data_IF_079392080195
#
_entry.id   IF_079392080195
#
_cell.length_a   1.000
_cell.length_b   1.000
_cell.length_c   1.000
_cell.angle_alpha   90.00
_cell.angle_beta   90.00
_cell.angle_gamma   90.00
#
_symmetry.space_group_name_H-M   'P 1'
#
loop_
_entity.id
_entity.type
_entity.pdbx_description
1 polymer ?
#
# COMPACT_ATOMS: atom_id res chain seq x y z
N UNK A 1 9.88 -21.78 -2.67
CA UNK A 1 8.85 -22.57 -3.56
C UNK A 1 8.89 -20.27 -4.39
N UNK A 2 9.21 -20.70 -5.59
CA UNK A 2 9.06 -19.30 -6.37
C UNK A 2 8.23 -18.83 -6.94
N UNK A 3 7.26 -17.40 -6.90
CA UNK A 3 6.21 -16.68 -7.48
C UNK A 3 5.76 -16.94 -8.64
N UNK A 4 6.39 -17.37 -9.15
CA UNK A 4 5.59 -17.74 -10.45
C UNK A 4 5.11 -19.05 -10.41
N UNK A 5 5.50 -20.19 -9.22
CA UNK A 5 5.04 -21.55 -9.17
C UNK A 5 3.71 -21.22 -8.29
N UNK A 6 3.61 -20.05 -7.35
CA UNK A 6 2.83 -20.14 -6.60
C UNK A 6 1.50 -19.14 -6.92
N UNK A 7 1.81 -18.59 -7.96
CA UNK A 7 0.85 -18.06 -9.28
C UNK A 7 0.33 -18.90 -10.07
N UNK A 8 0.90 -19.96 -10.48
CA UNK A 8 0.87 -21.06 -11.13
C UNK A 8 -0.71 -22.28 -10.19
N UNK A 9 -0.30 -22.20 -9.13
CA UNK A 9 -1.66 -22.66 -7.97
C UNK A 9 -2.68 -22.18 -7.95
N UNK A 10 -2.57 -20.40 -8.12
CA UNK A 10 -3.91 -19.68 -7.79
C UNK A 10 -4.30 -19.85 -9.21
N UNK A 11 -3.88 -19.96 -10.35
CA UNK A 11 -4.64 -20.17 -11.54
C UNK A 11 -5.17 -21.04 -11.48
N UNK A 12 -4.51 -22.65 -11.25
CA UNK A 12 -4.82 -24.01 -11.61
C UNK A 12 -6.22 -23.75 -10.55
N UNK A 13 -6.21 -23.42 -9.87
CA UNK A 13 -7.35 -23.65 -8.35
C UNK A 13 -7.11 -24.36 -7.36
N UNK A 14 -6.02 -24.43 -7.18
CA UNK A 14 -5.11 -25.65 -6.14
C UNK A 14 -5.28 -24.82 -4.33
N UNK A 15 -5.44 -25.96 -3.81
CA UNK A 15 -5.73 -24.92 -2.24
C UNK A 15 -4.29 -25.29 -1.70
N UNK A 16 -3.53 -25.86 -2.54
CA UNK A 16 -1.88 -25.57 -2.09
C UNK A 16 -1.49 -24.08 -2.28
N UNK A 17 -1.83 -23.47 -3.18
CA UNK A 17 -1.78 -22.14 -3.43
C UNK A 17 -1.77 -21.06 -2.30
N UNK A 18 -3.06 -21.35 -1.26
CA UNK A 18 -3.05 -20.62 0.14
C UNK A 18 -1.73 -20.88 0.71
N UNK A 19 -1.52 -22.28 1.17
CA UNK A 19 -0.57 -23.02 1.95
C UNK A 19 0.81 -22.80 1.81
N UNK A 20 1.16 -22.71 0.31
CA UNK A 20 2.49 -22.10 -0.03
C UNK A 20 2.69 -20.68 0.04
N UNK A 21 1.36 -19.84 0.28
CA UNK A 21 1.57 -18.29 0.03
C UNK A 21 2.10 -18.09 1.71
N UNK A 22 0.92 -18.62 2.47
CA UNK A 22 1.56 -18.34 4.15
C UNK A 22 2.87 -18.88 4.22
N UNK A 23 2.96 -19.67 4.23
CA UNK A 23 4.47 -20.32 4.31
C UNK A 23 5.86 -19.37 3.94
N UNK A 24 5.52 -18.54 2.94
CA UNK A 24 6.43 -17.64 2.11
C UNK A 24 6.46 -16.47 2.78
N UNK A 25 5.02 -16.04 2.69
CA UNK A 25 4.70 -14.32 3.30
C UNK A 25 3.76 -14.34 4.48
N UNK A 26 3.08 -15.28 5.25
CA UNK A 26 2.51 -15.04 6.02
C UNK A 26 3.12 -14.18 7.11
N UNK A 27 4.18 -14.41 7.57
CA UNK A 27 5.07 -13.72 8.92
C UNK A 27 5.16 -11.89 7.83
N UNK A 28 5.58 -11.94 7.18
CA UNK A 28 4.99 -10.47 6.70
C UNK A 28 3.97 -9.63 6.25
N UNK A 29 3.22 -10.49 6.16
CA UNK A 29 1.30 -10.29 6.09
C UNK A 29 1.07 -9.67 7.65
N UNK A 30 1.31 -10.42 8.13
CA UNK A 30 0.77 -10.17 9.70
C UNK A 30 1.62 -9.19 10.04
N UNK A 31 2.89 -9.25 9.98
CA UNK A 31 3.42 -7.78 10.02
C UNK A 31 3.04 -6.40 9.68
N UNK A 32 2.78 -6.35 8.27
CA UNK A 32 1.83 -5.62 7.87
C UNK A 32 0.74 -5.26 8.11
N UNK A 33 -0.17 -5.98 8.71
CA UNK A 33 -1.69 -6.26 9.44
C UNK A 33 -1.53 -5.59 10.81
N UNK A 34 -0.39 -6.06 11.59
CA UNK A 34 0.03 -5.73 12.59
C UNK A 34 0.97 -4.52 13.21
N UNK A 35 1.09 -3.45 12.19
CA UNK A 35 1.56 -2.30 12.56
C UNK A 35 0.20 -1.45 12.34
N UNK A 36 -1.18 -1.81 11.63
CA UNK A 36 -1.74 -0.74 11.97
C UNK A 36 -3.02 -1.61 12.59
N UNK A 37 -3.26 -2.51 12.95
CA UNK A 37 -3.79 -2.97 14.03
C UNK A 37 -3.42 -3.19 15.43
N UNK A 38 -3.77 -2.95 16.74
CA UNK A 38 -3.41 -2.98 17.99
C UNK A 38 -3.91 -4.22 18.20
N UNK A 39 -4.49 -5.29 17.79
CA UNK A 39 -5.05 -6.53 18.47
C UNK A 39 -4.40 -8.22 17.34
N UNK A 40 -3.60 -8.66 17.57
CA UNK A 40 -3.09 -9.84 17.07
C UNK A 40 -4.11 -10.54 16.27
N UNK A 41 -5.70 -10.86 17.01
CA UNK A 41 -6.37 -11.54 16.45
C UNK A 41 -6.96 -11.14 15.19
N UNK A 42 -6.76 -9.98 15.75
CA UNK A 42 -7.42 -8.64 14.11
C UNK A 42 -6.39 -8.96 13.05
N UNK A 43 -5.13 -8.84 13.00
CA UNK A 43 -4.25 -9.47 12.59
C UNK A 43 -3.96 -10.40 11.15
N UNK A 44 -4.58 -11.67 12.51
CA UNK A 44 -4.79 -12.87 11.25
C UNK A 44 -6.18 -13.18 10.86
N UNK A 45 -6.89 -12.41 11.36
CA UNK A 45 -8.12 -12.20 10.34
C UNK A 45 -7.91 -11.81 8.64
N UNK A 46 -7.66 -10.61 9.05
CA UNK A 46 -6.61 -9.64 8.12
C UNK A 46 -5.92 -10.69 6.77
N UNK A 47 -5.18 -11.13 7.69
CA UNK A 47 -4.33 -11.84 6.74
C UNK A 47 -5.11 -13.26 6.24
N UNK A 48 -5.87 -14.06 6.80
CA UNK A 48 -7.11 -15.10 6.38
C UNK A 48 -7.77 -14.18 4.66
N UNK A 49 -8.03 -13.12 5.22
CA UNK A 49 -9.08 -12.53 4.19
C UNK A 49 -8.58 -12.03 3.19
N UNK A 50 -6.82 -11.43 3.66
CA UNK A 50 -5.68 -11.81 2.02
C UNK A 50 -6.06 -12.77 1.23
N UNK A 51 -5.97 -13.84 1.97
CA UNK A 51 -5.67 -14.98 1.04
C UNK A 51 -6.91 -15.15 0.34
N UNK A 52 -7.95 -15.04 0.73
CA UNK A 52 -9.34 -15.29 0.38
C UNK A 52 -9.90 -14.16 -0.74
N UNK A 53 -9.24 -13.56 -1.01
CA UNK A 53 -9.29 -12.06 -1.88
C UNK A 53 -8.15 -12.34 -2.96
N UNK A 54 -7.02 -12.94 -2.35
CA UNK A 54 -6.22 -13.41 -3.76
C UNK A 54 -6.84 -14.25 -4.61
N UNK A 55 -7.21 -15.49 -3.64
CA UNK A 55 -7.93 -16.67 -3.96
C UNK A 55 -9.23 -16.38 -5.20
N UNK A 56 -10.32 -15.13 -5.04
CA UNK A 56 -10.90 -15.10 -5.78
C UNK A 56 -10.37 -13.84 -7.03
N UNK A 57 -9.54 -12.87 -6.73
CA UNK A 57 -8.88 -12.33 -8.03
C UNK A 57 -7.80 -12.73 -8.62
N UNK A 58 -7.56 -13.86 -8.26
CA UNK A 58 -6.44 -14.54 -9.35
C UNK A 58 -7.18 -16.25 -9.46
N UNK A 59 -7.44 -16.31 -11.13
CA UNK A 59 -7.65 -15.51 -12.32
C UNK A 59 -8.79 -14.33 -11.96
N UNK A 60 -9.07 -13.56 -12.51
CA UNK A 60 -8.62 -12.66 -13.25
C UNK A 60 -6.98 -11.79 -13.38
N UNK A 61 -6.69 -11.50 -12.76
CA UNK A 61 -5.41 -10.67 -12.25
C UNK A 61 -4.27 -11.74 -12.06
N UNK A 62 -3.53 -11.13 -13.05
CA UNK A 62 -2.20 -12.08 -12.67
C UNK A 62 -0.93 -10.90 -12.48
N UNK A 63 -0.83 -10.84 -10.62
CA UNK A 63 0.10 -9.95 -10.56
C UNK A 63 1.97 -10.46 -11.00
N UNK A 64 2.21 -9.41 -11.00
CA UNK A 64 3.90 -9.53 -11.63
C UNK A 64 4.55 -9.83 -10.11
N UNK A 65 4.52 -8.95 -9.32
CA UNK A 65 5.42 -9.14 -7.68
C UNK A 65 4.30 -9.55 -6.49
N UNK A 66 4.61 -10.89 -6.46
CA UNK A 66 3.55 -11.49 -5.58
C UNK A 66 3.29 -10.89 -4.19
N UNK A 67 4.78 -10.60 -4.09
CA UNK A 67 4.57 -9.88 -2.39
C UNK A 67 3.84 -8.48 -2.37
N UNK A 68 4.33 -7.58 -3.30
CA UNK A 68 3.68 -6.30 -3.43
C UNK A 68 2.10 -6.45 -3.71
N UNK A 69 1.58 -7.76 -4.37
CA UNK A 69 0.23 -7.41 -4.35
C UNK A 69 -0.97 -7.98 -3.68
N UNK A 70 0.34 -9.08 -2.51
CA UNK A 70 -0.70 -9.52 -1.04
C UNK A 70 -0.12 -8.18 0.07
N UNK A 71 0.69 -8.05 -0.01
CA UNK A 71 0.98 -6.72 0.82
C UNK A 71 0.06 -5.74 0.70
N UNK A 72 -0.28 -5.30 -0.48
CA UNK A 72 -1.10 -4.31 -0.95
C UNK A 72 -2.98 -4.58 -0.52
N UNK A 73 -2.87 -5.78 -0.31
CA UNK A 73 -4.27 -6.38 -0.38
C UNK A 73 -4.57 -6.40 1.56
N UNK A 74 -3.60 -7.08 1.89
CA UNK A 74 -3.63 -6.98 3.19
C UNK A 74 -3.43 -5.34 4.13
N UNK A 75 -2.68 -4.87 3.32
CA UNK A 75 -2.85 -3.01 3.72
C UNK A 75 -4.35 -2.68 3.95
N UNK A 76 -4.76 -2.33 2.28
CA UNK A 76 -6.23 -2.25 2.53
C UNK A 76 -7.30 -2.63 3.19
N UNK A 77 -7.43 -4.10 3.61
CA UNK A 77 -8.34 -4.96 4.65
C UNK A 77 -7.43 -4.33 5.84
N UNK A 78 -6.74 -3.99 6.27
CA UNK A 78 -6.40 -4.06 7.86
C UNK A 78 -6.48 -2.36 7.85
N UNK A 79 -6.46 -1.59 6.78
CA UNK A 79 -7.23 0.00 6.94
C UNK A 79 -8.25 0.26 7.22
N UNK A 80 -8.99 -0.48 6.28
CA UNK A 80 -10.92 -0.48 6.19
C UNK A 80 -11.46 -0.87 7.27
N UNK A 81 -10.82 -1.84 8.03
CA UNK A 81 -10.98 -2.62 9.62
C UNK A 81 -10.95 -1.49 10.87
N UNK A 82 -9.65 -0.83 10.65
CA UNK A 82 -8.99 0.33 11.38
C UNK A 82 -9.78 1.93 11.40
N UNK A 83 -10.35 1.89 10.30
CA UNK A 83 -10.96 3.29 9.56
C UNK A 83 -12.61 2.54 10.24
N UNK A 84 -13.53 1.49 10.43
CA UNK A 84 -14.62 1.32 11.17
C UNK A 84 -14.68 1.13 12.06
N UNK A 85 -13.36 0.95 12.92
CA UNK A 85 -12.94 0.92 14.75
C UNK A 85 -12.82 2.28 15.10
N UNK A 86 -12.09 3.08 14.54
CA UNK A 86 -12.17 4.72 14.74
C UNK A 86 -12.43 5.86 13.70
N UNK A 87 -13.57 5.76 13.49
CA UNK A 87 -13.58 7.34 12.99
C UNK A 87 -13.25 8.66 13.72
N UNK A 88 -12.48 8.83 14.86
CA UNK A 88 -11.76 9.56 15.34
C UNK A 88 -10.38 9.77 15.19
N UNK A 89 -9.81 9.40 13.99
CA UNK A 89 -8.01 9.68 13.98
C UNK A 89 -7.85 9.35 12.96
N UNK A 90 -8.07 10.55 12.35
CA UNK A 90 -7.61 10.42 10.56
C UNK A 90 -5.76 11.01 10.94
N UNK A 91 -5.86 11.88 12.03
CA UNK A 91 -4.09 12.07 12.24
C UNK A 91 -3.38 11.36 11.89
N UNK A 92 -3.47 10.30 13.28
CA UNK A 92 -3.10 8.54 13.24
C UNK A 92 -2.52 8.11 11.74
N UNK A 93 -3.59 8.32 10.73
CA UNK A 93 -3.95 6.89 10.20
C UNK A 93 -2.56 7.93 9.02
N UNK A 94 -2.27 9.08 8.92
CA UNK A 94 -1.41 9.74 7.80
C UNK A 94 -0.43 8.86 8.35
N UNK A 95 0.12 8.98 9.38
CA UNK A 95 1.43 8.81 10.16
C UNK A 95 1.86 7.22 10.40
N UNK A 96 0.83 6.68 10.29
CA UNK A 96 0.93 5.02 9.74
C UNK A 96 1.35 4.81 8.57
N UNK A 97 0.66 5.22 7.70
CA UNK A 97 1.16 5.30 6.20
C UNK A 97 2.22 5.56 5.98
N UNK A 98 2.67 7.27 6.35
CA UNK A 98 4.25 7.82 5.83
C UNK A 98 4.81 6.76 6.72
N UNK A 99 4.81 5.73 7.86
CA UNK A 99 6.03 4.81 8.41
C UNK A 99 6.28 3.99 7.54
N UNK A 100 4.97 3.33 6.65
CA UNK A 100 4.90 2.06 5.82
C UNK A 100 5.48 2.64 4.60
N UNK A 101 5.27 3.74 3.71
CA UNK A 101 5.96 4.29 2.43
C UNK A 101 7.55 3.73 2.63
N UNK A 102 8.41 3.91 3.67
CA UNK A 102 9.58 3.52 3.93
C UNK A 102 9.80 1.68 3.44
N UNK A 103 8.96 1.34 3.97
CA UNK A 103 8.89 -0.24 3.70
C UNK A 103 8.64 -0.81 2.49
N UNK A 104 7.72 0.43 1.77
CA UNK A 104 6.91 -0.11 0.61
C UNK A 104 8.06 0.19 -0.80
N UNK A 105 9.46 0.86 -0.49
CA UNK A 105 10.14 0.71 -1.36
C UNK A 105 11.03 -0.41 -1.64
N UNK A 106 10.92 -1.35 -2.68
CA UNK A 106 11.41 -2.19 -3.32
C UNK A 106 12.80 -2.52 -2.77
N UNK A 107 13.37 -3.51 -1.91
CA UNK A 107 14.76 -3.20 -1.54
C UNK A 107 15.15 -4.04 -2.63
N UNK A 108 15.22 -3.42 -4.03
CA UNK A 108 15.95 -3.85 -5.27
C UNK A 108 17.10 -3.39 -5.75
N UNK A 109 17.61 -2.55 -4.23
CA UNK A 109 18.85 -1.95 -4.86
C UNK A 109 20.19 -3.32 -4.56
N UNK A 110 20.94 -3.14 -5.67
CA UNK A 110 22.16 -4.57 -5.30
C UNK A 110 23.15 -3.78 -4.55
N UNK A 111 23.25 -2.68 -4.50
CA UNK A 111 24.51 -1.92 -4.28
C UNK A 111 23.99 -1.26 -2.43
N UNK A 112 25.17 -0.55 -1.96
CA UNK A 112 24.94 0.02 -0.67
C UNK A 112 24.33 1.70 -0.98
N UNK A 113 25.19 2.01 -2.22
CA UNK A 113 24.93 3.48 -2.39
C UNK A 113 23.32 3.38 -3.15
N UNK A 114 23.12 2.44 -3.98
CA UNK A 114 21.47 2.23 -4.70
C UNK A 114 20.79 2.06 -3.04
N UNK A 115 20.72 1.70 -2.29
CA UNK A 115 20.26 1.42 -1.19
C UNK A 115 20.31 2.81 -0.06
N UNK A 116 20.98 3.75 -0.05
CA UNK A 116 21.14 5.00 0.53
C UNK A 116 20.26 5.73 -0.29
N UNK A 117 20.09 6.17 -1.58
CA UNK A 117 19.61 6.62 -2.87
C UNK A 117 18.17 6.41 -2.20
N UNK A 118 17.84 5.26 -2.23
CA UNK A 118 16.58 4.91 -1.91
C UNK A 118 16.03 5.54 -0.84
N UNK A 119 16.82 5.21 0.87
CA UNK A 119 16.35 5.81 1.38
C UNK A 119 16.26 7.68 1.65
N UNK A 120 17.58 8.33 1.17
CA UNK A 120 16.72 10.12 0.93
C UNK A 120 15.93 9.93 -0.22
N UNK A 121 15.72 9.30 -1.26
CA UNK A 121 13.94 9.36 -1.74
C UNK A 121 13.00 9.15 -1.03
N UNK A 122 13.17 8.00 -0.10
CA UNK A 122 11.68 8.22 1.13
C UNK A 122 11.98 9.48 2.28
N UNK A 123 13.24 9.76 2.37
CA UNK A 123 12.68 10.43 3.48
C UNK A 123 12.34 12.27 2.77
N UNK A 124 12.68 12.30 1.71
CA UNK A 124 12.00 13.22 0.73
C UNK A 124 10.75 13.27 0.31
N UNK A 125 10.10 12.14 -0.07
CA UNK A 125 8.82 12.06 -0.11
C UNK A 125 7.64 11.96 1.43
N UNK A 126 8.68 11.51 2.22
CA UNK A 126 7.69 11.58 3.79
C UNK A 126 7.72 13.44 3.80
N UNK A 127 8.80 14.19 3.52
CA UNK A 127 8.80 15.42 3.88
C UNK A 127 7.46 16.26 2.79
N UNK A 128 7.52 15.82 1.62
CA UNK A 128 6.65 16.27 0.61
C UNK A 128 5.22 16.13 1.51
N UNK A 129 4.89 15.01 1.63
CA UNK A 129 3.85 13.97 2.63
C UNK A 129 2.93 15.15 3.59
N UNK A 130 4.11 15.55 4.05
CA UNK A 130 4.05 15.95 5.58
C UNK A 130 3.62 17.53 5.64
N UNK A 131 3.82 17.91 4.32
CA UNK A 131 3.48 19.24 3.65
C UNK A 131 2.32 19.72 3.44
N UNK A 132 1.56 18.68 2.86
CA UNK A 132 0.03 18.85 1.97
C UNK A 132 -0.69 19.03 3.42
N UNK A 133 -1.79 19.69 3.12
CA UNK A 133 -3.05 19.32 4.00
C UNK A 133 -3.64 17.77 3.86
N UNK A 134 -4.63 18.14 4.91
CA UNK A 134 -4.50 16.55 5.26
C UNK A 134 -5.87 15.91 4.42
N UNK A 135 -6.22 16.90 3.54
CA UNK A 135 -7.52 16.11 2.52
C UNK A 135 -6.43 15.87 0.52
N UNK A 136 -5.53 16.84 0.83
CA UNK A 136 -4.30 16.48 -0.31
C UNK A 136 -3.69 15.24 0.10
N UNK A 137 -3.07 14.62 1.67
CA UNK A 137 -2.89 14.05 1.80
C UNK A 137 -3.36 12.70 1.77
N UNK A 138 -4.16 12.57 2.20
CA UNK A 138 -5.48 11.49 2.29
C UNK A 138 -5.97 11.08 0.72
N UNK A 139 -5.78 12.03 -0.30
CA UNK A 139 -6.10 11.43 -1.62
C UNK A 139 -4.75 10.99 -2.58
N UNK A 140 -3.57 11.62 -2.20
CA UNK A 140 -2.61 11.23 -2.82
C UNK A 140 -2.26 9.75 -1.85
N UNK A 141 -2.56 9.74 -0.66
CA UNK A 141 -1.82 7.91 -0.28
C UNK A 141 -3.16 6.99 -0.90
N UNK A 142 -4.61 7.77 -0.26
CA UNK A 142 -5.68 6.92 -1.34
C UNK A 142 -5.55 6.37 -2.43
N UNK A 143 -4.79 7.29 -3.63
CA UNK A 143 -4.44 6.98 -4.90
C UNK A 143 -3.48 6.08 -5.51
N UNK A 144 -2.17 6.51 -4.61
CA UNK A 144 -0.57 5.66 -5.32
C UNK A 144 -0.36 4.67 -3.97
N UNK A 145 -0.85 4.83 -2.84
CA UNK A 145 -0.35 3.88 -1.62
C UNK A 145 -1.21 2.41 -1.49
N UNK A 146 -2.99 3.18 -1.78
CA UNK A 146 -4.03 2.32 -1.60
C UNK A 146 -4.57 1.92 -2.65
N UNK A 147 -4.12 2.19 -4.00
CA UNK A 147 -5.09 1.89 -5.09
C UNK A 147 -6.30 1.64 -4.92
N UNK A 148 -6.69 3.62 -4.56
CA UNK A 148 -8.25 3.75 -4.41
C UNK A 148 -8.60 4.39 -6.29
N UNK A 149 -9.78 4.52 -6.63
CA UNK A 149 -9.99 4.61 -7.94
C UNK A 149 -10.61 6.37 -7.34
N UNK A 150 -10.81 7.09 -8.15
CA UNK A 150 -11.33 8.43 -7.78
C UNK A 150 -12.48 8.72 -7.47
N UNK A 151 -13.46 7.85 -7.85
CA UNK A 151 -15.08 8.05 -7.43
C UNK A 151 -14.97 7.12 -5.65
N UNK A 152 -14.22 6.39 -5.11
CA UNK A 152 -13.94 6.09 -4.31
C UNK A 152 -13.59 6.93 -3.23
N UNK A 153 -12.34 7.41 -3.73
CA UNK A 153 -11.80 8.93 -3.04
C UNK A 153 -12.87 9.48 -2.83
N UNK A 154 -13.46 10.16 -3.92
CA UNK A 154 -14.62 11.11 -3.73
C UNK A 154 -15.82 11.38 -2.69
N UNK A 155 -16.34 9.92 -2.61
CA UNK A 155 -17.31 9.47 -1.64
C UNK A 155 -16.56 9.39 -0.32
N UNK A 156 -15.47 8.58 -0.09
CA UNK A 156 -14.68 8.74 0.86
C UNK A 156 -14.10 10.42 2.06
N UNK A 157 -14.25 10.82 0.95
CA UNK A 157 -14.11 12.45 1.31
C UNK A 157 -14.90 13.69 1.28
N UNK A 158 -16.23 13.43 0.57
CA UNK A 158 -17.24 13.79 0.46
C UNK A 158 -17.08 15.24 -0.63
N UNK A 159 -16.15 14.76 -1.77
CA UNK A 159 -16.09 15.20 -2.71
C UNK A 159 -16.13 14.88 -3.91
N UNK A 160 -16.64 15.25 -5.02
CA UNK A 160 -17.07 14.92 -6.59
C UNK A 160 -15.41 14.50 -7.36
N UNK A 161 -15.82 13.48 -7.76
CA UNK A 161 -14.50 12.49 -8.26
C UNK A 161 -13.93 13.09 -9.58
N UNK A 162 -14.32 14.16 -9.85
CA UNK A 162 -13.51 15.36 -10.59
C UNK A 162 -12.94 16.09 -10.41
N UNK A 163 -13.01 16.23 -8.93
CA UNK A 163 -12.14 17.38 -7.88
C UNK A 163 -11.03 16.39 -7.52
N UNK A 164 -11.35 15.38 -7.31
CA UNK A 164 -10.64 14.17 -7.08
C UNK A 164 -9.02 13.84 -7.75
N UNK A 165 -9.57 13.68 -8.97
CA UNK A 165 -8.75 13.90 -10.38
C UNK A 165 -7.92 15.34 -10.56
N UNK A 166 -8.17 16.47 -10.18
CA UNK A 166 -7.81 17.84 -10.85
C UNK A 166 -7.04 17.87 -9.23
N UNK A 167 -6.97 17.90 -8.26
CA UNK A 167 -6.24 18.26 -6.91
C UNK A 167 -5.08 16.99 -7.16
N UNK A 168 -5.24 15.71 -7.55
CA UNK A 168 -4.38 14.48 -8.19
C UNK A 168 -3.42 15.22 -9.07
N UNK A 169 -3.42 15.61 -10.04
CA UNK A 169 -2.73 16.06 -10.90
C UNK A 169 -2.12 17.49 -10.79
N UNK A 170 -2.61 18.10 -9.43
CA UNK A 170 -1.92 18.92 -9.16
C UNK A 170 -0.64 18.82 -8.45
N UNK A 171 -1.43 17.69 -7.32
CA UNK A 171 0.00 17.44 -6.53
C UNK A 171 1.07 16.27 -7.45
N UNK A 172 0.39 15.67 -8.18
CA UNK A 172 2.12 15.00 -8.94
C UNK A 172 2.52 16.00 -9.36
N UNK A 173 2.72 17.17 -10.04
CA UNK A 173 3.37 18.57 -10.79
C UNK A 173 4.13 18.81 -9.48
N UNK A 174 3.29 18.82 -8.41
CA UNK A 174 4.29 19.85 -7.39
C UNK A 174 5.05 18.91 -6.71
N UNK A 175 4.66 17.71 -6.59
CA UNK A 175 6.06 16.70 -6.29
C UNK A 175 6.92 16.52 -6.74
N UNK A 176 7.00 16.44 -8.44
CA UNK A 176 7.94 16.51 -9.48
C UNK A 176 9.00 17.92 -9.20
N UNK A 177 8.48 18.99 -9.24
CA UNK A 177 9.03 19.80 -8.64
C UNK A 177 9.74 20.08 -7.55
N UNK A 178 9.37 19.43 -6.21
CA UNK A 178 9.60 19.05 -5.01
C UNK A 178 10.83 18.31 -5.19
N UNK A 179 10.54 16.94 -5.63
CA UNK A 179 11.48 16.16 -5.60
C UNK A 179 12.86 16.37 -6.90
N UNK A 180 12.36 17.38 -7.87
CA UNK A 180 13.73 18.14 -8.70
C UNK A 180 14.52 18.62 -7.76
N UNK A 181 13.97 19.86 -7.05
CA UNK A 181 14.64 20.84 -5.99
C UNK A 181 15.42 19.95 -4.65
N UNK A 182 15.00 18.66 -4.86
CA UNK A 182 15.66 17.60 -3.84
C UNK A 182 16.77 16.90 -4.31
N UNK A 183 17.02 17.24 -5.41
CA UNK A 183 18.20 16.35 -6.42
C UNK A 183 17.62 15.13 -6.76
N UNK A 184 16.52 14.87 -7.06
CA UNK A 184 15.83 13.68 -8.05
C UNK A 184 15.81 14.11 -8.61
N UNK A 185 15.86 14.68 -9.61
CA UNK A 185 15.84 14.66 -11.19
C UNK A 185 16.16 14.07 -12.54
N UNK A 186 14.92 13.48 -12.96
CA UNK A 186 15.11 12.48 -14.72
C UNK A 186 15.87 13.07 -15.40
#
# INVERSE_FOLDING_TARGET
>A
MEDSQIIALFLQRSEDAISQTDRKYGGLLRSVAGRILSRAEDSEEIVSDTYLAAWNQIPPEIPKVLKHYLSRITRNLALSRYEYASAQKRAAFVEVAISELEECIPDTAASPEARAEQKELSLALNRFLSGLDPLDCALFLGRYYYNRNASELGQQQGIRAYQVKYRLKKLRVELKAFLEKEGFGA
#
